data_IF_354707126915
#
_entry.id   IF_354707126915
#
_cell.length_a   1.000
_cell.length_b   1.000
_cell.length_c   1.000
_cell.angle_alpha   90.00
_cell.angle_beta   90.00
_cell.angle_gamma   90.00
#
_symmetry.space_group_name_H-M   'P 1'
#
loop_
_entity.id
_entity.type
_entity.pdbx_description
1 polymer ?
#
# COMPACT_ATOMS: atom_id res chain seq x y z
N UNK A 1 3.45 -16.03 18.52
CA UNK A 1 2.48 -15.04 19.31
C UNK A 1 1.25 -14.74 18.05
N UNK A 2 1.67 -14.65 16.99
CA UNK A 2 0.64 -14.08 16.00
C UNK A 2 -0.96 -14.82 15.73
N UNK A 3 -0.23 -15.87 15.04
CA UNK A 3 -1.53 -17.15 14.74
C UNK A 3 -2.63 -16.82 16.03
N UNK A 4 -1.94 -16.60 17.23
CA UNK A 4 -2.87 -16.90 18.28
C UNK A 4 -3.63 -15.33 18.62
N UNK A 5 -2.72 -14.70 17.99
CA UNK A 5 -3.71 -13.31 17.98
C UNK A 5 -4.47 -13.13 17.50
N UNK A 6 -4.28 -13.18 16.11
CA UNK A 6 -5.27 -13.16 14.71
C UNK A 6 -6.38 -14.14 15.18
N UNK A 7 -6.31 -15.27 15.73
CA UNK A 7 -7.72 -16.23 15.73
C UNK A 7 -8.77 -15.53 16.52
N UNK A 8 -7.90 -15.30 18.22
CA UNK A 8 -8.70 -14.24 19.16
C UNK A 8 -9.20 -13.35 18.97
N UNK A 9 -8.51 -12.18 17.86
CA UNK A 9 -9.08 -11.19 17.36
C UNK A 9 -10.39 -11.31 16.50
N UNK A 10 -10.10 -12.35 15.23
CA UNK A 10 -11.13 -13.13 15.03
C UNK A 10 -12.49 -13.28 15.60
N UNK A 11 -12.51 -14.09 16.87
CA UNK A 11 -13.57 -14.36 18.11
C UNK A 11 -13.93 -13.14 18.51
N UNK A 12 -13.50 -12.38 18.53
CA UNK A 12 -13.99 -10.92 19.44
C UNK A 12 -14.53 -10.11 17.94
N UNK A 13 -14.34 -10.36 17.08
CA UNK A 13 -14.81 -9.75 15.90
C UNK A 13 -16.40 -10.26 15.62
N UNK A 14 -15.99 -11.23 15.52
CA UNK A 14 -17.45 -12.15 15.12
C UNK A 14 -18.69 -12.24 16.54
N UNK A 15 -17.93 -12.49 17.14
CA UNK A 15 -18.54 -11.82 18.83
C UNK A 15 -19.56 -10.75 18.25
N UNK A 16 -18.92 -9.55 18.36
CA UNK A 16 -19.31 -8.01 18.16
C UNK A 16 -20.44 -8.19 17.09
N UNK A 17 -20.23 -8.66 15.80
CA UNK A 17 -20.94 -8.76 14.71
C UNK A 17 -22.28 -9.29 14.81
N UNK A 18 -22.01 -10.35 16.15
CA UNK A 18 -23.44 -10.95 15.88
C UNK A 18 -24.63 -10.46 16.69
N UNK A 19 -24.09 -9.04 16.88
CA UNK A 19 -25.59 -7.99 17.34
C UNK A 19 -25.80 -7.32 16.24
N UNK A 20 -24.98 -6.92 15.27
CA UNK A 20 -25.65 -6.27 14.29
C UNK A 20 -26.42 -6.89 13.10
N UNK A 21 -26.86 -6.67 12.26
CA UNK A 21 -27.92 -7.41 11.44
C UNK A 21 -26.98 -7.99 9.46
N UNK A 22 -25.71 -7.21 9.74
CA UNK A 22 -24.67 -7.71 8.92
C UNK A 22 -24.15 -9.24 9.16
N UNK A 23 -23.59 -9.65 8.22
CA UNK A 23 -22.81 -10.67 8.33
C UNK A 23 -21.88 -11.10 8.73
N UNK A 24 -21.31 -11.59 9.64
CA UNK A 24 -19.69 -11.60 10.39
C UNK A 24 -19.04 -12.04 8.72
N UNK A 25 -17.59 -11.16 8.52
CA UNK A 25 -16.93 -11.83 7.74
C UNK A 25 -16.28 -13.40 7.99
N UNK A 26 -15.92 -13.90 6.75
CA UNK A 26 -14.95 -15.26 6.85
C UNK A 26 -13.78 -14.72 7.24
N UNK A 27 -12.89 -15.64 7.73
CA UNK A 27 -11.56 -15.50 8.75
C UNK A 27 -10.70 -15.35 7.86
N UNK A 28 -10.58 -15.42 6.80
CA UNK A 28 -9.96 -15.45 5.90
C UNK A 28 -9.94 -13.66 4.72
N UNK A 29 -10.72 -13.26 4.82
CA UNK A 29 -11.35 -12.29 4.72
C UNK A 29 -11.62 -10.64 5.76
N UNK A 30 -10.93 -11.27 6.47
CA UNK A 30 -11.48 -10.26 7.80
C UNK A 30 -9.55 -10.43 8.10
N UNK A 31 -8.70 -11.42 8.13
CA UNK A 31 -7.47 -11.17 8.35
C UNK A 31 -6.72 -10.58 6.97
N UNK A 32 -7.42 -10.57 5.32
CA UNK A 32 -6.76 -9.59 4.42
C UNK A 32 -8.00 -8.06 4.90
N UNK A 33 -8.20 -8.25 5.56
CA UNK A 33 -9.00 -6.55 5.92
C UNK A 33 -8.03 -6.28 7.17
N UNK A 34 -7.42 -6.74 8.14
CA UNK A 34 -6.88 -6.47 8.96
C UNK A 34 -5.32 -5.82 8.48
N UNK A 35 -4.82 -6.93 7.68
CA UNK A 35 -3.62 -6.78 7.08
C UNK A 35 -3.62 -5.23 6.43
N UNK A 36 -4.46 -4.86 5.35
CA UNK A 36 -4.79 -3.83 4.83
C UNK A 36 -5.08 -2.61 6.08
N UNK A 37 -5.39 -2.78 6.70
CA UNK A 37 -5.78 -1.56 8.09
C UNK A 37 -4.35 -1.64 9.00
N UNK A 38 -3.59 -2.61 9.02
CA UNK A 38 -2.44 -2.41 9.65
C UNK A 38 -1.31 -1.88 8.64
N UNK A 39 -1.44 -2.12 7.24
CA UNK A 39 -0.37 -1.44 6.40
C UNK A 39 -0.30 -0.17 5.55
N UNK A 40 -1.58 0.44 5.81
CA UNK A 40 -2.27 1.29 5.43
C UNK A 40 -1.66 2.63 5.79
N UNK A 41 -1.14 2.84 7.55
CA UNK A 41 -0.62 4.00 7.94
C UNK A 41 0.92 3.98 7.37
N UNK A 42 1.97 3.08 7.54
CA UNK A 42 2.76 2.68 7.24
C UNK A 42 3.21 3.28 5.89
N UNK A 43 2.28 2.24 4.89
CA UNK A 43 2.04 2.73 3.42
C UNK A 43 2.61 4.11 2.68
N UNK A 44 1.25 5.15 3.48
CA UNK A 44 1.03 6.56 3.33
C UNK A 44 2.27 7.15 4.11
N UNK A 45 2.81 6.87 5.19
CA UNK A 45 4.00 7.53 5.76
C UNK A 45 5.42 7.34 4.60
N UNK A 46 5.44 6.00 3.97
CA UNK A 46 6.59 5.72 2.78
C UNK A 46 6.23 6.78 1.92
N UNK A 47 5.22 6.54 0.84
CA UNK A 47 4.70 7.83 -0.26
C UNK A 47 5.50 9.16 -0.01
N UNK A 48 5.52 9.94 1.10
CA UNK A 48 6.34 10.81 1.27
C UNK A 48 7.71 10.90 0.97
N UNK A 49 8.29 9.48 0.91
CA UNK A 49 9.77 9.54 0.57
C UNK A 49 10.36 9.81 -0.68
N UNK A 50 11.21 10.69 -1.05
CA UNK A 50 11.18 11.20 -2.40
C UNK A 50 12.41 9.88 -3.51
N UNK A 51 12.74 9.01 -2.75
CA UNK A 51 13.38 8.25 -3.35
C UNK A 51 13.19 6.76 -4.04
N UNK A 52 11.42 6.64 -3.86
CA UNK A 52 10.90 5.51 -4.51
C UNK A 52 10.20 5.89 -5.61
N UNK A 53 10.84 4.50 -6.56
CA UNK A 53 10.58 4.55 -8.22
C UNK A 53 9.00 4.88 -8.35
N UNK A 54 8.52 5.60 -9.25
CA UNK A 54 7.23 6.06 -9.71
C UNK A 54 6.47 4.99 -9.86
N UNK A 55 6.83 3.73 -10.18
CA UNK A 55 6.05 2.57 -10.41
C UNK A 55 5.68 1.89 -8.92
N UNK A 56 6.67 1.78 -7.68
CA UNK A 56 6.30 1.42 -6.39
C UNK A 56 5.75 2.61 -5.98
N UNK A 57 5.30 3.40 -6.45
CA UNK A 57 4.25 4.56 -5.68
C UNK A 57 3.05 3.96 -6.33
N UNK A 58 3.17 4.23 -8.10
CA UNK A 58 1.80 4.18 -8.51
C UNK A 58 1.17 2.47 -7.69
N UNK A 59 1.92 1.85 -7.21
CA UNK A 59 1.45 0.32 -6.51
C UNK A 59 1.33 0.46 -5.02
N UNK A 60 1.65 1.32 -4.33
CA UNK A 60 1.21 2.01 -3.29
C UNK A 60 0.26 2.70 -3.31
N UNK A 61 -0.10 3.57 -3.93
CA UNK A 61 -1.92 4.52 -4.38
C UNK A 61 -2.61 3.19 -4.73
N UNK A 62 -2.58 2.41 -5.77
CA UNK A 62 -3.37 1.07 -5.90
C UNK A 62 -4.08 0.93 -4.91
N UNK A 63 -2.90 0.10 -4.06
CA UNK A 63 -3.12 -0.44 -2.73
C UNK A 63 -4.15 0.17 -1.84
N UNK A 64 -3.48 1.44 -1.53
CA UNK A 64 -4.38 2.27 -0.74
C UNK A 64 -5.68 2.62 -1.35
N UNK A 65 -6.07 2.88 -2.42
CA UNK A 65 -7.32 2.79 -3.37
C UNK A 65 -7.67 4.71 -2.90
N UNK A 66 -6.25 5.14 -3.68
CA UNK A 66 -5.83 6.90 -3.16
C UNK A 66 -6.19 6.85 -5.00
N UNK A 67 -7.31 7.80 -5.09
CA UNK A 67 -7.27 8.65 -6.58
C UNK A 67 -5.95 9.18 -6.83
N UNK A 68 -5.59 8.93 -7.85
CA UNK A 68 -4.14 9.09 -8.92
C UNK A 68 -4.00 10.69 -8.67
N UNK A 69 -4.68 11.68 -8.28
CA UNK A 69 -4.35 13.02 -7.58
C UNK A 69 -3.20 13.26 -7.04
N UNK A 70 -2.11 12.41 -7.01
CA UNK A 70 -1.06 12.66 -6.77
C UNK A 70 0.04 14.03 -7.00
N UNK A 71 -0.12 14.96 -6.70
CA UNK A 71 -0.02 15.88 -7.19
C UNK A 71 1.95 15.84 -6.92
N UNK A 72 2.71 15.87 -8.11
CA UNK A 72 4.47 15.42 -7.48
C UNK A 72 4.65 16.26 -6.27
N UNK A 73 5.30 15.39 -5.25
CA UNK A 73 5.71 16.24 -4.32
C UNK A 73 6.84 17.32 -4.69
N UNK A 74 6.23 18.37 -4.19
CA UNK A 74 6.56 19.34 -3.95
C UNK A 74 8.13 19.23 -3.92
N UNK A 75 9.04 19.26 -4.78
CA UNK A 75 10.36 19.23 -5.17
C UNK A 75 10.77 20.44 -3.77
N UNK A 76 11.00 19.96 -2.43
CA UNK A 76 12.11 20.32 -1.89
C UNK A 76 13.53 20.33 -2.17
N UNK A 77 14.14 21.63 -2.94
CA UNK A 77 15.20 21.41 -3.87
C UNK A 77 15.98 20.98 -3.48
N UNK A 78 16.42 19.89 -4.47
CA UNK A 78 17.77 19.46 -5.15
C UNK A 78 18.01 18.94 -6.31
N UNK A 79 18.53 19.05 -6.87
CA UNK A 79 19.84 18.64 -8.14
C UNK A 79 19.00 17.85 -9.33
N UNK A 80 18.51 18.03 -10.18
CA UNK A 80 18.21 17.01 -11.73
C UNK A 80 19.14 16.10 -11.41
N UNK A 81 18.52 14.69 -11.31
CA UNK A 81 19.26 13.84 -12.01
C UNK A 81 19.00 13.74 -13.15
N UNK A 82 20.08 13.74 -14.16
CA UNK A 82 19.98 13.40 -15.65
C UNK A 82 19.93 12.27 -15.85
N UNK A 83 18.73 11.07 -16.07
CA UNK A 83 18.42 10.22 -17.01
C UNK A 83 19.16 10.43 -18.17
N UNK A 84 20.10 9.92 -18.50
CA UNK A 84 20.03 9.90 -20.29
C UNK A 84 19.50 8.58 -20.46
N UNK A 85 18.85 8.46 -21.21
CA UNK A 85 18.47 7.17 -22.20
C UNK A 85 19.10 7.54 -23.25
N UNK A 86 20.13 7.00 -23.70
CA UNK A 86 20.49 6.30 -24.86
C UNK A 86 19.61 5.19 -25.08
N UNK A 87 18.99 5.59 -26.07
CA UNK A 87 18.98 4.56 -27.18
C UNK A 87 20.06 3.66 -27.61
N UNK A 88 19.92 2.36 -27.19
CA UNK A 88 20.48 1.39 -27.96
C UNK A 88 19.64 1.59 -29.83
N UNK A 89 20.22 2.64 -29.87
CA UNK A 89 20.26 2.51 -32.03
C UNK A 89 21.49 1.55 -32.06
N UNK A 90 20.76 0.60 -32.84
CA UNK A 90 21.75 -1.06 -33.41
C UNK A 90 22.71 -0.06 -34.09
N UNK A 91 24.40 -0.92 -34.03
CA UNK A 91 25.03 -0.90 -35.18
C UNK A 91 25.93 -2.07 -34.67
N UNK A 92 26.43 -2.61 -34.95
CA UNK A 92 27.51 -3.86 -35.02
C UNK A 92 27.23 -5.46 -35.27
N UNK A 93 27.30 -5.65 -36.38
CA UNK A 93 28.02 -5.48 -38.27
C UNK A 93 27.27 -6.34 -39.00
#
# INVERSE_FOLDING_TARGET
MINISLVNACVIYVHNMARKPEMALARHTFAKKLRGDFLAPWLKERLHVSTFSRSTRTIICELLKLEHNIEPPKQLGTKKVKFVLFARVSCLE
#
